data_IF_613795390362
#
_entry.id   IF_613795390362
#
_cell.length_a   1.000
_cell.length_b   1.000
_cell.length_c   1.000
_cell.angle_alpha   90.00
_cell.angle_beta   90.00
_cell.angle_gamma   90.00
#
_symmetry.space_group_name_H-M   'P 1'
#
loop_
_entity.id
_entity.type
_entity.pdbx_description
1 polymer ?
#
# COMPACT_ATOMS: atom_id res chain seq x y z
N UNK A 1 15.63 4.87 12.47
CA UNK A 1 14.80 4.79 11.45
C UNK A 1 14.65 3.00 11.19
N UNK A 2 13.32 2.28 11.38
CA UNK A 2 13.02 1.33 10.70
C UNK A 2 12.41 1.73 9.90
N UNK A 3 13.00 1.50 8.49
CA UNK A 3 11.94 1.18 7.45
C UNK A 3 11.01 0.47 7.02
N UNK A 4 9.98 0.72 7.54
CA UNK A 4 8.80 -0.28 6.54
C UNK A 4 9.01 -0.94 5.06
N UNK A 5 9.68 0.17 4.06
CA UNK A 5 9.22 -0.24 2.87
C UNK A 5 10.23 0.74 2.09
N UNK A 6 10.72 -0.05 0.71
CA UNK A 6 11.63 1.06 -0.30
C UNK A 6 10.88 1.03 -1.09
N UNK A 7 11.27 1.79 -2.26
CA UNK A 7 10.79 1.83 -3.94
C UNK A 7 11.76 0.96 -4.49
N UNK A 8 10.82 0.83 -5.42
CA UNK A 8 11.86 -0.30 -6.57
C UNK A 8 11.11 0.68 -8.09
N UNK A 9 12.45 0.44 -8.62
CA UNK A 9 11.76 0.48 -10.49
C UNK A 9 10.92 -0.06 -11.23
N UNK A 10 10.34 -0.47 -11.62
CA UNK A 10 9.58 -1.38 -12.00
C UNK A 10 10.31 -1.85 -13.43
N UNK A 11 11.34 -0.81 -14.19
CA UNK A 11 11.97 -0.47 -15.33
C UNK A 11 12.92 -1.53 -15.51
N UNK A 12 13.76 -1.18 -13.91
CA UNK A 12 15.37 -1.29 -13.63
C UNK A 12 15.62 -2.17 -12.81
N UNK A 13 14.73 -2.31 -11.48
CA UNK A 13 15.14 -2.78 -10.51
C UNK A 13 15.74 -2.05 -9.55
N UNK A 14 16.48 -0.91 -9.91
CA UNK A 14 17.43 0.02 -8.68
C UNK A 14 15.96 0.48 -7.41
N UNK A 15 16.63 0.36 -6.57
CA UNK A 15 16.10 0.57 -5.01
C UNK A 15 16.13 1.78 -4.67
N UNK A 16 15.80 2.67 -3.87
CA UNK A 16 15.50 3.77 -3.41
C UNK A 16 15.07 3.76 -1.88
N UNK A 17 15.52 4.76 -1.18
CA UNK A 17 14.80 4.62 -0.19
C UNK A 17 13.65 5.39 0.54
N UNK A 18 13.27 4.93 1.15
CA UNK A 18 11.35 5.69 1.31
C UNK A 18 11.45 7.27 1.93
N UNK A 19 12.68 7.71 2.39
CA UNK A 19 12.38 8.99 2.36
C UNK A 19 13.39 10.22 1.29
N UNK A 20 13.29 9.50 0.33
CA UNK A 20 13.84 10.42 -0.76
C UNK A 20 12.38 10.11 -1.34
N UNK A 21 12.63 12.21 -1.40
CA UNK A 21 10.71 12.29 -2.70
C UNK A 21 11.43 12.56 -4.33
N UNK A 22 11.06 10.99 -4.53
CA UNK A 22 11.00 10.96 -5.72
C UNK A 22 9.84 9.82 -6.54
N UNK A 23 9.35 10.55 -7.41
CA UNK A 23 8.19 9.34 -8.27
C UNK A 23 8.55 8.98 -9.24
N UNK A 24 9.71 9.03 -9.89
CA UNK A 24 10.11 8.35 -11.12
C UNK A 24 11.61 8.01 -10.69
N UNK A 25 12.29 6.86 -10.93
CA UNK A 25 13.57 6.45 -11.16
C UNK A 25 14.06 7.37 -12.09
N UNK A 26 15.52 8.38 -11.75
CA UNK A 26 16.05 9.03 -12.36
C UNK A 26 16.58 8.82 -13.51
N UNK A 27 17.31 7.31 -13.37
CA UNK A 27 17.88 6.39 -14.68
C UNK A 27 17.08 6.31 -15.90
N UNK A 28 15.76 5.59 -15.11
CA UNK A 28 14.66 5.30 -16.24
C UNK A 28 13.93 6.69 -17.00
N UNK A 29 13.50 7.34 -15.98
CA UNK A 29 12.72 8.83 -16.67
C UNK A 29 13.61 9.51 -17.39
N UNK A 30 15.02 9.68 -17.26
CA UNK A 30 15.63 10.40 -18.73
C UNK A 30 14.97 9.91 -20.14
N UNK A 31 14.87 8.67 -20.40
CA UNK A 31 14.11 8.01 -21.57
C UNK A 31 12.67 8.17 -21.94
N UNK A 32 12.18 9.42 -21.21
CA UNK A 32 10.42 9.61 -21.06
C UNK A 32 10.35 10.78 -22.45
N UNK A 33 9.45 9.63 -22.77
CA UNK A 33 9.28 10.83 -24.00
C UNK A 33 7.36 11.18 -24.14
N UNK A 34 6.82 12.24 -24.49
CA UNK A 34 5.40 12.43 -24.29
C UNK A 34 4.36 11.61 -25.35
N UNK A 35 5.12 11.11 -26.00
CA UNK A 35 4.29 9.45 -26.74
C UNK A 35 3.99 8.35 -26.09
N UNK A 36 4.97 8.34 -25.65
CA UNK A 36 5.17 6.81 -24.38
C UNK A 36 4.74 6.68 -22.94
N UNK A 37 4.29 5.52 -22.82
CA UNK A 37 3.99 5.87 -20.99
C UNK A 37 5.26 6.14 -20.36
N UNK A 38 4.89 6.64 -19.17
CA UNK A 38 6.03 7.15 -18.51
C UNK A 38 7.29 6.01 -18.15
N UNK A 39 8.13 5.87 -18.35
CA UNK A 39 8.94 4.82 -17.64
C UNK A 39 9.58 5.44 -16.45
N UNK A 40 10.10 4.12 -15.18
CA UNK A 40 11.16 4.34 -13.86
C UNK A 40 9.95 4.64 -13.20
N UNK A 41 8.46 4.33 -13.01
CA UNK A 41 7.60 4.51 -12.48
C UNK A 41 8.45 3.38 -10.97
N UNK A 42 8.23 4.21 -9.73
CA UNK A 42 8.64 3.15 -8.41
C UNK A 42 7.38 2.37 -8.04
N UNK A 43 7.57 1.34 -7.75
CA UNK A 43 6.40 0.17 -6.57
C UNK A 43 7.25 0.15 -5.03
N UNK A 44 6.26 0.39 -4.64
CA UNK A 44 6.28 0.42 -2.58
C UNK A 44 6.42 -0.95 -2.80
N UNK A 45 7.77 -1.43 -1.96
CA UNK A 45 8.18 -2.86 -1.66
C UNK A 45 7.94 -3.00 0.06
N UNK A 46 7.55 -3.41 0.54
CA UNK A 46 7.39 -4.03 1.96
C UNK A 46 8.60 -4.92 2.39
N UNK A 47 9.26 -5.00 3.54
CA UNK A 47 10.31 -5.64 4.09
C UNK A 47 9.41 -7.19 4.05
N UNK A 48 8.76 -8.06 3.41
CA UNK A 48 7.62 -8.86 3.85
C UNK A 48 8.82 -9.96 4.66
N UNK A 49 9.88 -10.27 4.34
CA UNK A 49 10.71 -11.11 5.14
C UNK A 49 10.56 -10.52 6.84
N UNK A 50 10.71 -9.58 7.14
CA UNK A 50 10.72 -8.97 8.47
C UNK A 50 9.26 -8.98 9.06
N UNK A 51 8.20 -8.75 8.24
CA UNK A 51 6.87 -9.16 8.51
C UNK A 51 6.33 -10.23 8.93
N UNK A 52 7.23 -11.00 8.10
CA UNK A 52 6.64 -12.66 8.31
C UNK A 52 7.23 -13.48 9.41
N UNK A 53 8.42 -13.05 9.80
CA UNK A 53 9.40 -13.54 11.13
C UNK A 53 8.74 -12.58 12.06
N UNK A 54 7.52 -12.30 12.48
CA UNK A 54 7.98 -11.61 13.46
C UNK A 54 6.06 -12.47 14.18
N UNK A 55 5.53 -13.23 13.54
CA UNK A 55 4.05 -13.67 13.51
C UNK A 55 4.37 -15.55 13.28
N UNK A 56 3.70 -17.11 13.46
CA UNK A 56 3.59 -17.88 12.94
C UNK A 56 2.80 -17.36 11.89
N UNK A 57 3.10 -18.35 10.54
CA UNK A 57 2.18 -18.43 9.02
C UNK A 57 0.60 -18.03 9.12
N UNK A 58 0.19 -19.17 10.53
CA UNK A 58 -1.55 -19.46 10.13
C UNK A 58 -2.15 -18.40 11.42
N UNK A 59 -1.11 -17.13 12.06
CA UNK A 59 -1.91 -16.15 12.98
C UNK A 59 -1.21 -14.53 12.03
N UNK A 60 -0.72 -14.84 10.87
CA UNK A 60 -0.20 -13.58 10.13
C UNK A 60 -1.12 -12.64 10.00
N UNK A 61 -1.96 -12.84 9.61
CA UNK A 61 -3.27 -12.05 9.13
C UNK A 61 -4.09 -11.52 10.31
N UNK A 62 -4.12 -12.52 11.08
CA UNK A 62 -5.40 -11.92 12.51
C UNK A 62 -4.70 -11.10 13.42
N UNK A 63 -3.14 -11.19 13.63
CA UNK A 63 -2.47 -10.06 14.20
C UNK A 63 -2.13 -9.11 13.39
N UNK A 64 -2.26 -8.77 11.79
CA UNK A 64 -2.23 -7.80 11.40
C UNK A 64 -3.51 -7.35 11.37
N UNK A 65 -4.58 -7.68 11.33
CA UNK A 65 -6.32 -7.75 11.62
C UNK A 65 -6.02 -6.66 12.83
N UNK A 66 -5.93 -7.20 13.77
CA UNK A 66 -6.16 -7.12 15.49
C UNK A 66 -5.58 -5.52 15.74
N UNK A 67 -4.33 -5.12 14.57
CA UNK A 67 -3.74 -3.65 14.58
C UNK A 67 -4.49 -2.73 13.83
N UNK A 68 -5.49 -3.31 12.37
CA UNK A 68 -5.79 -2.48 11.86
C UNK A 68 -4.79 -2.31 10.46
N UNK A 69 -4.05 -3.17 10.62
CA UNK A 69 -3.00 -3.21 9.48
C UNK A 69 -1.91 -2.08 9.53
N UNK A 70 -1.99 -1.01 10.93
CA UNK A 70 -1.08 -0.47 10.95
C UNK A 70 0.63 -0.15 10.97
N UNK A 71 0.62 -2.14 11.08
CA UNK A 71 2.47 -2.13 10.89
C UNK A 71 2.76 -2.30 8.72
N UNK A 72 1.73 -2.15 8.10
CA UNK A 72 1.77 -2.03 6.72
C UNK A 72 1.18 -0.60 6.53
N UNK A 73 1.17 0.19 7.25
CA UNK A 73 0.95 1.48 6.56
C UNK A 73 2.10 2.12 6.73
N UNK A 74 1.92 3.10 5.36
CA UNK A 74 3.54 3.61 4.90
C UNK A 74 3.36 5.19 5.95
N UNK A 75 3.15 4.89 7.06
CA UNK A 75 2.43 5.81 8.62
C UNK A 75 4.25 6.05 9.13
N UNK A 76 4.79 7.63 9.36
CA UNK A 76 5.96 7.78 10.60
C UNK A 76 4.86 7.55 11.86
N UNK A 77 4.18 7.94 11.90
CA UNK A 77 3.26 8.42 13.00
C UNK A 77 1.51 8.11 12.96
N UNK A 78 1.02 7.60 13.83
CA UNK A 78 -0.50 7.53 14.09
C UNK A 78 -0.84 8.92 14.48
N UNK A 79 -0.56 9.85 14.63
CA UNK A 79 -0.42 11.03 15.02
C UNK A 79 -0.79 11.35 13.37
N UNK A 80 -0.28 10.96 12.33
CA UNK A 80 -0.53 11.42 10.82
C UNK A 80 -2.26 10.66 10.68
N UNK A 81 -2.68 10.10 11.11
CA UNK A 81 -4.59 9.58 11.10
C UNK A 81 -5.07 10.60 10.99
N UNK A 82 -6.06 10.86 10.23
CA UNK A 82 -7.32 11.85 10.04
C UNK A 82 -8.33 11.32 11.38
N UNK A 83 -8.91 12.02 12.03
CA UNK A 83 -10.12 11.90 12.58
C UNK A 83 -11.57 11.23 11.77
N UNK A 84 -11.17 10.77 10.46
CA UNK A 84 -12.46 10.69 10.06
C UNK A 84 -12.36 9.00 10.51
N UNK A 85 -13.34 8.29 10.95
CA UNK A 85 -13.61 7.02 10.62
C UNK A 85 -13.86 6.60 8.86
N UNK A 86 -12.92 5.75 8.89
CA UNK A 86 -12.90 5.28 7.40
C UNK A 86 -12.02 3.89 7.56
N UNK A 87 -12.49 2.87 6.32
CA UNK A 87 -12.23 1.78 6.18
C UNK A 87 -13.51 1.01 7.11
N UNK A 88 -13.19 -0.33 6.67
CA UNK A 88 -14.39 -1.32 7.46
C UNK A 88 -15.95 -1.14 6.84
N UNK A 89 -15.69 -0.94 5.53
CA UNK A 89 -16.84 -0.83 5.00
C UNK A 89 -17.51 -1.93 4.46
N UNK A 90 -18.99 -1.52 5.30
CA UNK A 90 -19.23 -3.22 5.16
C UNK A 90 -19.77 -3.91 3.66
N UNK A 91 -20.11 -5.17 4.03
CA UNK A 91 -19.78 -6.09 2.32
C UNK A 91 -21.48 -6.49 2.58
N UNK A 92 -21.92 -6.41 1.46
CA UNK A 92 -23.48 -6.68 1.26
C UNK A 92 -23.48 -7.76 0.71
N UNK A 93 -24.49 -8.89 1.16
CA UNK A 93 -24.66 -10.28 -0.08
C UNK A 93 -26.19 -9.89 -0.63
N UNK A 94 -25.86 -10.28 -2.17
CA UNK A 94 -27.24 -10.08 -3.17
C UNK A 94 -27.55 -11.27 -2.84
N UNK A 95 -28.90 -11.57 -3.09
CA UNK A 95 -29.56 -12.57 -3.40
C UNK A 95 -28.91 -13.42 -4.97
N UNK A 96 -28.25 -14.30 -4.85
CA UNK A 96 -28.14 -15.28 -5.34
C UNK A 96 -27.92 -15.18 -6.97
N UNK A 97 -26.17 -15.58 -7.45
CA UNK A 97 -25.97 -16.26 -6.89
C UNK A 97 -24.20 -15.13 -5.84
N UNK A 98 -24.24 -16.03 -4.90
CA UNK A 98 -23.09 -15.52 -3.71
C UNK A 98 -21.93 -13.95 -4.29
N UNK A 99 -22.58 -13.11 -3.99
CA UNK A 99 -22.23 -11.45 -5.29
C UNK A 99 -22.07 -11.04 -3.56
N UNK A 100 -21.04 -10.49 -3.58
CA UNK A 100 -20.54 -9.62 -2.44
C UNK A 100 -20.54 -8.17 -2.74
N UNK A 101 -21.32 -7.08 -2.74
CA UNK A 101 -20.74 -5.35 -2.90
C UNK A 101 -19.98 -4.82 -1.87
N UNK A 102 -18.97 -4.29 -1.92
CA UNK A 102 -19.15 -2.74 -0.63
C UNK A 102 -20.30 -2.06 -0.73
N UNK A 103 -20.46 -1.74 0.42
CA UNK A 103 -21.34 -0.43 0.55
C UNK A 103 -21.09 0.95 0.57
N UNK A 104 -20.92 1.57 -0.70
CA UNK A 104 -20.81 2.81 -1.94
C UNK A 104 -21.59 3.34 -0.46
N UNK A 105 -21.02 4.27 0.22
CA UNK A 105 -21.97 5.52 0.76
C UNK A 105 -22.12 6.23 -0.46
N UNK A 106 -23.15 7.00 -0.08
CA UNK A 106 -24.50 7.53 -1.01
C UNK A 106 -23.74 8.90 -0.19
N UNK A 107 -22.94 9.46 -0.60
CA UNK A 107 -22.77 10.92 0.13
C UNK A 107 -23.71 12.02 -0.85
N UNK A 108 -24.81 11.43 -1.06
CA UNK A 108 -25.56 13.03 -1.29
C UNK A 108 -25.20 14.09 -0.71
N UNK A 109 -24.58 15.10 -1.07
CA UNK A 109 -24.32 16.39 -0.62
C UNK A 109 -25.64 17.08 -0.84
#
# INVERSE_FOLDING_TARGET
MNEKYYFECTNCGRKYSADEVQYLCPHCSSKNDKKSPPLGVLKTLYYYKKIKSRYKKHKLFDKLKEKEYLELLPLKSERSLSFLKVGKTPLYEINSPNIFLPAEKNNSR
#
